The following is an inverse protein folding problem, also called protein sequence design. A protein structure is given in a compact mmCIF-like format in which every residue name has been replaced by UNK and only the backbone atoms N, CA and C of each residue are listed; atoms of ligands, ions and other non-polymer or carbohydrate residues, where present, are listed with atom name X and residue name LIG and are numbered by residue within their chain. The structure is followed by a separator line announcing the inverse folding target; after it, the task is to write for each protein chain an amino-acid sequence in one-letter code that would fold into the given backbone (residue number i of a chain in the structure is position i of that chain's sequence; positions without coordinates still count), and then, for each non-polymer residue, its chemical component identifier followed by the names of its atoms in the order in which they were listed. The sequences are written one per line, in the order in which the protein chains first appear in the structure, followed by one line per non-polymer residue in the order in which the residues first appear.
data_IF_127026273863
#
_entry.id   IF_127026273863
#
_cell.length_a   1.000
_cell.length_b   1.000
_cell.length_c   1.000
_cell.angle_alpha   90.00
_cell.angle_beta   90.00
_cell.angle_gamma   90.00
#
_symmetry.space_group_name_H-M   'P 1'
#
loop_
_entity.id
_entity.type
_entity.pdbx_description
1 polymer ?
#
# COMPACT_ATOMS: atom_id res chain seq x y z
N UNK A 1 14.14 -28.46 -26.72
CA UNK A 1 13.86 -27.33 -25.91
C UNK A 1 13.33 -26.29 -25.54
N UNK A 2 12.23 -26.06 -25.53
CA UNK A 2 11.20 -24.85 -25.54
C UNK A 2 11.52 -24.42 -24.14
N UNK A 3 12.49 -23.07 -24.25
CA UNK A 3 12.22 -22.50 -23.05
C UNK A 3 11.05 -22.10 -22.54
N UNK A 4 10.65 -21.93 -21.16
CA UNK A 4 9.19 -21.13 -21.06
C UNK A 4 9.34 -20.08 -20.68
N UNK A 5 8.57 -19.27 -21.73
CA UNK A 5 8.79 -17.59 -21.98
C UNK A 5 8.25 -17.42 -20.41
N UNK A 6 8.59 -16.62 -19.43
CA UNK A 6 8.73 -15.43 -18.04
C UNK A 6 7.66 -15.07 -18.31
N UNK A 7 6.53 -15.45 -18.59
CA UNK A 7 4.96 -14.38 -18.60
C UNK A 7 5.02 -13.98 -16.97
N UNK A 8 4.78 -12.48 -17.07
CA UNK A 8 5.18 -11.87 -16.25
C UNK A 8 3.89 -12.29 -15.30
N UNK A 9 3.69 -13.20 -14.32
CA UNK A 9 2.46 -13.29 -13.48
C UNK A 9 2.58 -11.94 -12.39
N UNK A 10 0.95 -11.22 -12.59
CA UNK A 10 0.78 -10.51 -12.34
C UNK A 10 1.03 -10.95 -10.68
N UNK A 11 1.54 -9.88 -9.57
CA UNK A 11 2.38 -9.90 -8.18
C UNK A 11 0.74 -10.45 -7.31
N UNK A 12 0.74 -11.66 -7.16
CA UNK A 12 -0.56 -11.87 -5.93
C UNK A 12 -0.76 -11.21 -5.11
N UNK A 13 -2.11 -10.75 -4.81
CA UNK A 13 -2.31 -9.81 -3.25
C UNK A 13 -1.90 -10.80 -2.37
N UNK A 14 -0.49 -10.12 -1.69
CA UNK A 14 0.04 -10.59 -0.76
C UNK A 14 -0.44 -10.34 0.70
N UNK A 15 -0.13 -11.38 1.76
CA UNK A 15 -0.83 -11.75 3.17
C UNK A 15 -0.56 -10.85 4.04
N UNK A 16 -1.37 -9.88 4.58
CA UNK A 16 -1.24 -8.73 5.44
C UNK A 16 -0.68 -9.78 6.95
N UNK A 17 -1.40 -10.68 7.28
CA UNK A 17 -0.83 -11.40 8.49
C UNK A 17 0.57 -11.79 8.14
N UNK A 18 1.09 -12.61 7.07
CA UNK A 18 2.42 -12.58 7.01
C UNK A 18 3.42 -11.69 6.85
N UNK A 19 2.85 -10.95 6.18
CA UNK A 19 4.27 -9.06 6.12
C UNK A 19 4.11 -8.67 7.56
N UNK A 20 3.72 -8.49 8.46
CA UNK A 20 3.81 -8.09 9.72
C UNK A 20 4.41 -9.76 10.68
N UNK A 21 4.05 -10.92 10.02
CA UNK A 21 4.73 -11.88 10.93
C UNK A 21 6.21 -11.56 10.51
N UNK A 22 6.71 -11.77 9.21
CA UNK A 22 8.17 -11.01 8.89
C UNK A 22 8.78 -10.05 8.93
N UNK A 23 8.06 -8.87 9.56
CA UNK A 23 8.72 -7.45 10.29
C UNK A 23 9.45 -7.65 11.46
N UNK A 24 10.44 -7.21 11.39
CA UNK A 24 11.38 -7.44 12.34
C UNK A 24 11.27 -5.57 13.04
N UNK A 25 11.11 -5.50 14.50
CA UNK A 25 11.32 -4.24 14.74
C UNK A 25 9.88 -3.02 14.64
N UNK A 26 8.77 -3.89 14.12
CA UNK A 26 8.02 -2.38 14.41
C UNK A 26 8.12 -1.44 15.11
N UNK A 27 7.54 -0.47 14.98
CA UNK A 27 7.58 0.65 16.09
C UNK A 27 6.47 0.94 16.55
N UNK A 28 6.68 1.04 17.96
CA UNK A 28 5.36 1.69 18.98
C UNK A 28 5.15 3.18 18.30
N UNK A 29 3.60 3.11 18.22
CA UNK A 29 2.57 4.37 17.15
C UNK A 29 1.91 4.55 18.06
N UNK A 30 1.38 5.63 18.39
CA UNK A 30 0.39 6.49 19.04
C UNK A 30 -0.79 6.66 18.46
N UNK A 31 -2.02 6.18 18.94
CA UNK A 31 -3.20 6.25 18.30
C UNK A 31 -3.44 8.17 17.81
N UNK A 32 -3.66 8.50 16.52
CA UNK A 32 -3.95 9.50 15.79
C UNK A 32 -4.58 9.15 14.59
N UNK A 33 -5.00 10.35 13.86
CA UNK A 33 -5.76 10.26 12.24
C UNK A 33 -4.60 10.22 11.41
N UNK A 34 -5.16 9.34 10.52
CA UNK A 34 -4.00 8.53 9.92
C UNK A 34 -3.41 7.28 10.09
N UNK A 35 -4.02 6.79 11.53
CA UNK A 35 -3.48 5.17 12.07
C UNK A 35 -4.62 4.29 11.78
N UNK A 36 -4.30 3.42 10.59
CA UNK A 36 -5.59 2.30 10.06
C UNK A 36 -4.76 0.99 11.05
N UNK A 37 -6.01 0.17 11.37
CA UNK A 37 -6.36 -0.77 12.27
C UNK A 37 -5.48 -2.23 10.94
N UNK A 38 -5.33 -3.09 11.01
CA UNK A 38 -4.94 -4.45 9.92
C UNK A 38 -6.65 -4.81 9.96
N UNK A 39 -7.04 -5.16 10.73
CA UNK A 39 -8.41 -5.30 10.56
C UNK A 39 -9.24 -4.59 9.72
N UNK A 40 -9.42 -3.47 9.77
CA UNK A 40 -9.73 -2.13 8.55
C UNK A 40 -8.99 -2.25 7.40
N UNK A 41 -7.88 -2.66 7.16
CA UNK A 41 -7.27 -2.38 6.04
C UNK A 41 -7.77 -3.77 5.31
N UNK A 42 -7.87 -5.09 5.93
CA UNK A 42 -8.31 -6.09 5.32
C UNK A 42 -9.89 -6.35 5.05
N UNK A 43 -10.51 -5.00 4.90
CA UNK A 43 -12.07 -5.30 4.84
C UNK A 43 -11.63 -4.48 3.37
N UNK A 44 -10.45 -3.62 2.91
CA UNK A 44 -10.85 -2.70 1.70
C UNK A 44 -9.60 -2.38 1.30
N UNK A 45 -8.91 -2.84 1.63
CA UNK A 45 -7.43 -3.12 0.72
C UNK A 45 -6.83 -4.26 0.61
N UNK A 46 -6.00 -3.92 -0.52
CA UNK A 46 -5.19 -5.40 -1.05
C UNK A 46 -3.88 -4.70 -1.09
N UNK A 47 -3.16 -5.63 -0.24
CA UNK A 47 -1.97 -5.16 -0.17
C UNK A 47 -0.83 -5.83 -1.58
N UNK A 48 -0.05 -4.72 -1.98
CA UNK A 48 0.23 -5.33 -3.44
C UNK A 48 1.79 -5.45 -3.23
N UNK A 49 2.61 -4.40 -2.11
CA UNK A 49 4.21 -4.45 -2.14
C UNK A 49 4.33 -3.91 -0.83
N UNK A 50 5.39 -4.63 0.25
CA UNK A 50 6.03 -4.64 1.15
C UNK A 50 7.60 -3.85 0.91
N UNK A 51 7.80 -2.48 1.57
CA UNK A 51 8.73 -1.96 0.91
C UNK A 51 9.70 -1.50 2.03
N UNK A 52 11.25 -1.85 1.85
CA UNK A 52 12.18 -1.90 2.45
C UNK A 52 11.73 -2.66 4.09
N UNK A 53 11.06 -3.76 3.36
CA UNK A 53 10.59 -4.49 4.85
C UNK A 53 9.58 -3.98 6.02
N UNK A 54 9.18 -2.44 5.85
CA UNK A 54 8.01 -2.13 7.16
C UNK A 54 7.32 -1.28 6.58
N UNK A 55 7.61 -0.75 5.09
CA UNK A 55 6.28 0.01 4.75
C UNK A 55 5.72 -0.72 3.67
N UNK A 56 4.19 -0.69 3.44
CA UNK A 56 3.60 -1.05 2.97
C UNK A 56 2.32 -0.23 1.86
N UNK A 57 2.45 -0.98 0.37
CA UNK A 57 1.75 -0.35 -0.45
C UNK A 57 0.45 -0.75 -0.77
N UNK A 58 -0.59 -0.56 -0.57
CA UNK A 58 -2.21 -1.03 -0.65
C UNK A 58 -2.63 -0.38 -1.90
N UNK A 59 -3.94 -1.20 -2.21
CA UNK A 59 -5.07 -0.49 -3.34
C UNK A 59 -6.16 -1.25 -2.77
N UNK A 60 -6.71 -0.03 -3.20
CA UNK A 60 -8.45 0.28 -2.20
C UNK A 60 -9.18 -1.07 -3.74
N UNK A 61 -10.00 -1.69 -2.92
CA UNK A 61 -10.86 -2.46 -3.73
C UNK A 61 -11.80 -2.29 -5.18
N UNK A 62 -11.89 -0.62 -5.05
CA UNK A 62 -12.27 -0.18 -5.93
C UNK A 62 -10.97 -0.09 -7.49
N UNK A 63 -9.90 0.00 -6.81
CA UNK A 63 -8.56 0.22 -7.29
C UNK A 63 -8.32 1.66 -7.83
N UNK A 64 -9.36 2.40 -7.63
CA UNK A 64 -9.71 3.76 -7.38
C UNK A 64 -8.57 4.61 -6.03
N UNK A 65 -7.74 3.74 -4.74
CA UNK A 65 -7.16 4.73 -3.93
C UNK A 65 -5.22 3.91 -3.52
N UNK A 66 -4.59 4.76 -3.37
CA UNK A 66 -3.91 3.98 -3.29
C UNK A 66 -3.18 4.65 -1.75
N UNK A 67 -2.47 3.35 -0.87
CA UNK A 67 -2.00 3.95 0.30
C UNK A 67 -0.48 3.45 0.45
N UNK A 68 0.37 4.64 0.80
CA UNK A 68 1.58 3.77 1.53
C UNK A 68 1.83 4.55 2.89
N UNK A 69 1.83 3.30 3.70
CA UNK A 69 2.38 3.60 4.99
C UNK A 69 3.17 2.64 5.77
N UNK A 70 3.42 3.23 6.94
CA UNK A 70 4.84 2.11 7.31
C UNK A 70 4.10 1.19 8.80
N UNK A 71 4.50 -0.18 8.65
CA UNK A 71 3.88 -1.00 9.85
C UNK A 71 3.80 -0.48 11.12
N UNK A 72 3.18 -0.72 12.07
CA UNK A 72 3.87 -0.77 13.67
C UNK A 72 2.45 -1.49 14.43
N UNK A 73 3.00 -1.42 15.95
CA UNK A 73 2.25 -2.05 17.19
C UNK A 73 1.03 -0.71 17.52
N UNK A 74 0.20 -0.32 17.75
CA UNK A 74 -0.09 0.75 18.64
C UNK A 74 0.21 0.58 19.89
N UNK A 75 -0.17 1.62 20.70
CA UNK A 75 -0.23 1.70 22.55
C UNK A 75 -1.26 0.36 23.10
N UNK A 76 -2.69 -0.11 22.31
CA UNK A 76 -3.12 -0.87 22.63
C UNK A 76 -2.89 -2.24 22.58
N UNK A 77 -1.46 -2.65 21.72
CA UNK A 77 -0.67 -3.52 21.44
C UNK A 77 -1.09 -3.94 19.83
N UNK A 78 -1.92 -3.55 19.43
CA UNK A 78 -3.10 -4.13 18.21
C UNK A 78 -1.66 -3.92 17.10
N UNK A 79 -1.72 -4.63 15.69
CA UNK A 79 -0.88 -4.29 14.34
C UNK A 79 -1.97 -3.46 13.58
N UNK A 80 -0.70 -2.40 13.01
CA UNK A 80 -1.43 -1.40 12.56
C UNK A 80 -0.87 -0.69 11.09
N UNK A 81 -1.15 0.11 10.64
CA UNK A 81 -0.22 1.24 9.89
C UNK A 81 -0.33 2.40 9.87
N UNK A 82 0.70 3.14 9.96
CA UNK A 82 0.61 4.79 9.97
C UNK A 82 0.64 5.10 8.69
N UNK A 83 -0.58 5.82 7.81
CA UNK A 83 -0.47 6.42 6.52
C UNK A 83 0.39 7.30 6.51
N UNK A 84 1.43 6.95 5.52
CA UNK A 84 2.61 8.51 5.14
C UNK A 84 1.90 9.07 3.62
N UNK A 85 1.01 8.69 2.97
CA UNK A 85 0.28 9.36 1.34
C UNK A 85 -0.34 8.66 1.34
N UNK A 86 -1.75 9.10 0.73
CA UNK A 86 -2.97 8.60 0.25
C UNK A 86 -3.03 9.21 -0.66
N UNK A 87 -3.58 8.10 -1.91
CA UNK A 87 -4.26 9.06 -3.40
C UNK A 87 -5.16 8.31 -3.61
N UNK A 88 -5.89 9.25 -4.08
CA UNK A 88 -7.50 9.24 -5.14
C UNK A 88 -7.05 9.63 -6.67
N UNK A 89 -7.02 8.24 -7.66
CA UNK A 89 -7.81 8.56 -9.14
C UNK A 89 -9.21 9.13 -9.34
N UNK A 90 -9.21 10.02 -9.64
CA UNK A 90 -10.83 10.72 -9.90
C UNK A 90 -10.90 9.65 -11.44
N UNK A 91 -12.56 10.25 -11.71
CA UNK A 91 -12.58 9.18 -13.26
C UNK A 91 -11.26 9.30 -14.39
N UNK A 92 -11.87 8.55 -15.06
CA UNK A 92 -10.50 8.27 -15.97
C UNK A 92 -10.77 8.93 -17.64
N UNK A 93 -12.41 9.96 -17.22
CA UNK A 93 -12.40 10.88 -18.54
C UNK A 93 -11.81 12.29 -18.17
N UNK A 94 -10.95 12.41 -16.99
CA UNK A 94 -10.08 13.71 -16.75
C UNK A 94 -8.53 13.22 -16.77
N UNK A 95 -8.27 13.69 -17.71
CA UNK A 95 -6.68 13.35 -18.27
C UNK A 95 -5.42 13.83 -17.76
N UNK A 96 -5.95 14.78 -16.49
CA UNK A 96 -5.23 15.05 -15.21
C UNK A 96 -5.58 14.90 -14.04
N UNK A 97 -6.61 14.35 -13.52
CA UNK A 97 -7.54 14.36 -11.99
C UNK A 97 -6.59 13.52 -11.27
N UNK A 98 -5.35 13.31 -10.55
CA UNK A 98 -4.61 12.86 -9.21
C UNK A 98 -5.57 13.92 -8.60
N UNK A 99 -6.15 13.39 -7.36
CA UNK A 99 -6.42 14.29 -6.19
C UNK A 99 -5.64 13.39 -4.85
N UNK A 100 -4.79 14.50 -5.25
CA UNK A 100 -3.59 13.70 -4.08
C UNK A 100 -5.07 14.16 -2.69
N UNK A 101 -5.41 13.30 -1.72
CA UNK A 101 -6.42 13.20 -0.66
C UNK A 101 -6.08 13.94 0.76
N UNK A 102 -4.52 13.55 0.67
CA UNK A 102 -3.59 13.42 1.76
C UNK A 102 -2.00 13.65 1.49
N UNK A 103 -1.33 15.31 2.34
CA UNK A 103 -0.44 15.58 1.95
C UNK A 103 0.06 15.93 3.39
N UNK A 104 1.21 15.41 3.89
CA UNK A 104 2.21 15.68 4.63
C UNK A 104 3.17 15.75 3.69
N UNK A 105 4.09 16.90 3.59
CA UNK A 105 5.49 17.13 2.88
C UNK A 105 6.23 15.90 3.20
N UNK A 106 6.03 14.90 2.12
CA UNK A 106 7.10 13.58 2.62
C UNK A 106 7.70 12.82 1.33
N UNK A 107 8.99 13.07 1.62
CA UNK A 107 10.02 12.02 0.63
C UNK A 107 9.16 10.37 -0.06
N UNK A 108 8.04 10.21 0.70
CA UNK A 108 7.31 8.71 0.66
C UNK A 108 6.43 9.21 -0.41
N UNK A 109 6.22 10.18 -0.74
CA UNK A 109 5.49 10.53 -2.20
C UNK A 109 6.40 10.24 -3.34
N UNK A 110 7.36 10.25 -3.55
CA UNK A 110 7.77 9.81 -4.91
C UNK A 110 7.84 8.05 -5.20
N UNK A 111 8.07 7.59 -3.70
CA UNK A 111 7.71 5.96 -3.45
C UNK A 111 6.34 5.38 -4.24
N UNK A 112 5.48 6.37 -3.10
CA UNK A 112 4.22 6.01 -3.84
C UNK A 112 3.80 6.31 -4.96
N UNK A 113 4.00 7.35 -5.87
CA UNK A 113 3.54 7.46 -7.23
C UNK A 113 4.82 6.39 -8.49
N UNK A 114 5.90 6.27 -8.00
CA UNK A 114 6.44 4.91 -8.79
C UNK A 114 5.99 3.72 -8.85
N UNK A 115 5.74 3.37 -7.46
CA UNK A 115 4.61 2.40 -6.76
C UNK A 115 3.31 1.91 -7.66
N UNK A 116 2.59 3.32 -8.06
CA UNK A 116 1.56 3.43 -8.39
C UNK A 116 2.07 3.16 -10.11
N UNK A 117 2.82 3.83 -10.76
CA UNK A 117 3.39 3.56 -12.14
C UNK A 117 3.66 1.91 -12.65
N UNK A 118 4.36 1.69 -11.59
CA UNK A 118 4.59 0.12 -11.74
C UNK A 118 3.30 -0.41 -11.86
N UNK A 119 2.33 -0.33 -10.93
CA UNK A 119 0.92 -1.15 -11.05
C UNK A 119 0.35 -0.95 -12.05
N UNK A 120 0.03 0.41 -12.54
CA UNK A 120 -0.77 0.80 -13.81
C UNK A 120 0.01 -0.15 -15.09
N UNK A 121 1.36 -0.02 -14.98
CA UNK A 121 1.92 -0.85 -16.24
C UNK A 121 1.78 -2.55 -16.07
N UNK A 122 1.51 -3.26 -15.04
CA UNK A 122 1.44 -4.41 -14.60
C UNK A 122 0.21 -4.72 -13.49
N UNK A 123 -1.16 -4.54 -13.59
CA UNK A 123 -2.20 -4.47 -13.01
C UNK A 123 -2.03 -5.68 -12.53
N UNK A 124 -2.62 -6.05 -11.38
CA UNK A 124 -3.01 -7.47 -10.68
C UNK A 124 -4.78 -8.50 -11.07
N UNK A 125 -4.33 -8.99 -13.29
CA UNK A 125 -5.57 -9.76 -13.34
C UNK A 125 -6.02 -10.37 -12.07
#
# INVERSE_FOLDING_TARGET
MMSPSGGNVPPRPMDLDQAFANASNLPTIEERVGVMSIDSMKRQWHLLKVIDGSRLFLVHFSRQSFILGTMGIREDGKRCIDIDSQISLSDPEDDNAVEIVWRRRNPAMQSLEACIAEYLQNPLI
#
